data_IF_819451289688
#
_entry.id   IF_819451289688
#
_cell.length_a   1.000
_cell.length_b   1.000
_cell.length_c   1.000
_cell.angle_alpha   90.00
_cell.angle_beta   90.00
_cell.angle_gamma   90.00
#
_symmetry.space_group_name_H-M   'P 1'
#
loop_
_entity.id
_entity.type
_entity.pdbx_description
1 polymer ?
#
# COMPACT_ATOMS: atom_id res chain seq x y z
N UNK A 1 -1.68 -3.67 1.69
CA UNK A 1 -2.10 -4.06 0.56
C UNK A 1 -1.65 -4.73 -0.82
N UNK A 2 -0.06 -5.15 -0.49
CA UNK A 2 0.18 -5.33 -1.82
C UNK A 2 -0.03 -7.08 -2.01
N UNK A 3 -0.58 -7.49 -0.52
CA UNK A 3 -0.96 -8.96 -0.12
C UNK A 3 -2.59 -9.12 -0.99
N UNK A 4 -2.88 -8.24 -0.26
CA UNK A 4 -4.53 -8.03 -0.98
C UNK A 4 -4.24 -7.86 -2.87
N UNK A 5 -3.59 -6.89 -3.23
CA UNK A 5 -3.22 -6.46 -4.95
C UNK A 5 -2.78 -7.53 -5.79
N UNK A 6 -1.19 -8.50 -5.11
CA UNK A 6 -0.75 -9.62 -5.63
C UNK A 6 -1.18 -10.59 -5.31
N UNK A 7 -1.30 -10.68 -4.48
CA UNK A 7 -1.69 -12.44 -3.12
C UNK A 7 -0.56 -12.74 -2.69
N UNK A 8 -0.39 -13.67 -2.07
CA UNK A 8 0.63 -14.11 -0.99
C UNK A 8 1.97 -14.19 -2.05
N UNK A 9 3.16 -13.59 -0.70
CA UNK A 9 4.45 -13.42 -0.98
C UNK A 9 5.17 -14.96 -0.97
N UNK A 10 5.43 -15.32 -1.76
CA UNK A 10 6.67 -16.98 -1.73
C UNK A 10 8.02 -16.55 -1.22
N UNK A 11 8.54 -15.34 -1.07
CA UNK A 11 9.60 -15.26 -0.94
C UNK A 11 9.96 -13.76 -0.91
N UNK A 12 10.70 -12.96 0.47
CA UNK A 12 11.45 -12.18 0.54
C UNK A 12 12.95 -11.54 0.73
N UNK A 13 13.43 -10.75 0.07
CA UNK A 13 15.31 -10.79 0.63
C UNK A 13 14.33 -9.43 1.22
N UNK A 14 15.49 -8.87 2.55
CA UNK A 14 15.76 -7.44 3.23
C UNK A 14 16.82 -7.46 3.49
N UNK A 15 16.87 -5.91 3.25
CA UNK A 15 17.59 -5.34 3.62
C UNK A 15 17.80 -3.89 4.74
N UNK A 16 18.19 -3.53 5.79
CA UNK A 16 17.75 -2.96 6.81
C UNK A 16 19.05 -2.14 6.97
N UNK A 17 18.69 -0.93 7.69
CA UNK A 17 20.23 -0.16 8.00
C UNK A 17 19.59 1.09 8.79
N UNK A 18 20.52 2.02 9.37
CA UNK A 18 20.37 3.00 10.25
C UNK A 18 21.04 3.99 9.83
N UNK A 19 20.00 5.20 8.95
CA UNK A 19 21.23 6.04 8.05
C UNK A 19 21.37 7.20 8.67
N UNK A 20 20.48 7.47 9.80
CA UNK A 20 20.52 8.79 10.18
C UNK A 20 20.72 8.48 11.91
N UNK A 21 21.10 9.54 13.15
CA UNK A 21 21.47 9.50 14.18
C UNK A 21 20.04 10.05 15.34
N UNK A 22 18.98 9.25 14.50
CA UNK A 22 17.61 9.10 14.99
C UNK A 22 17.85 8.07 16.24
N UNK A 23 17.56 8.30 17.40
CA UNK A 23 17.71 7.49 18.50
C UNK A 23 16.33 6.54 18.25
N UNK A 24 16.30 5.53 16.67
CA UNK A 24 15.09 4.37 17.08
C UNK A 24 15.40 3.52 17.63
N UNK A 25 14.49 2.37 18.11
CA UNK A 25 14.89 0.75 18.85
C UNK A 25 14.78 0.15 17.32
N UNK A 26 14.53 0.51 16.10
CA UNK A 26 14.80 0.14 14.86
C UNK A 26 14.98 0.60 13.78
N UNK A 27 15.36 -0.13 12.32
CA UNK A 27 16.23 0.49 11.00
C UNK A 27 15.21 1.48 10.60
N UNK A 28 15.96 2.96 10.45
CA UNK A 28 15.70 3.70 9.76
C UNK A 28 15.38 3.61 8.54
N UNK A 29 15.44 2.80 7.60
CA UNK A 29 15.67 2.76 6.23
C UNK A 29 15.52 1.31 6.11
N UNK A 30 14.26 0.69 5.24
CA UNK A 30 13.72 -0.88 5.10
C UNK A 30 14.00 -1.08 2.86
N UNK A 31 14.59 -1.82 2.93
CA UNK A 31 13.65 -2.58 1.34
C UNK A 31 13.80 -3.52 0.98
N UNK A 32 13.04 -3.96 0.49
CA UNK A 32 12.39 -5.22 0.75
C UNK A 32 12.41 -5.65 -1.20
N UNK A 33 12.83 -7.02 -1.53
CA UNK A 33 13.09 -7.54 -2.47
C UNK A 33 11.71 -8.16 -2.69
N UNK A 34 10.65 -8.22 -3.08
CA UNK A 34 9.28 -9.35 -2.77
C UNK A 34 8.97 -10.07 -4.02
N UNK A 35 8.76 -11.06 -3.71
CA UNK A 35 8.44 -12.05 -5.03
C UNK A 35 6.86 -12.92 -4.85
N UNK A 36 5.82 -12.48 -5.35
CA UNK A 36 4.98 -13.45 -5.24
C UNK A 36 4.29 -14.31 -5.61
N UNK A 37 3.43 -15.21 -4.99
CA UNK A 37 3.36 -16.04 -5.83
C UNK A 37 2.76 -16.55 -7.20
N UNK A 38 1.89 -15.75 -7.46
CA UNK A 38 1.47 -15.08 -8.95
C UNK A 38 2.65 -14.87 -9.78
N UNK A 39 3.59 -14.78 -9.51
CA UNK A 39 4.83 -14.50 -10.07
C UNK A 39 5.47 -12.72 -10.31
N UNK A 40 4.38 -12.08 -10.05
CA UNK A 40 4.62 -10.77 -9.80
C UNK A 40 6.22 -10.31 -8.64
N UNK A 41 7.05 -9.88 -9.12
CA UNK A 41 8.07 -9.23 -8.96
C UNK A 41 7.99 -8.10 -8.22
N UNK A 42 8.22 -7.54 -6.32
CA UNK A 42 8.21 -5.95 -6.74
C UNK A 42 9.48 -5.29 -5.64
N UNK A 43 9.82 -4.64 -5.51
CA UNK A 43 10.68 -3.68 -5.17
C UNK A 43 9.95 -2.44 -3.83
N UNK A 44 9.81 -2.70 -2.36
CA UNK A 44 9.18 -2.01 -1.61
C UNK A 44 10.65 -1.02 -0.58
N UNK A 45 10.98 0.08 -0.68
CA UNK A 45 11.77 0.71 0.22
C UNK A 45 10.51 1.69 0.88
N UNK A 46 11.41 1.98 2.42
CA UNK A 46 10.90 2.45 3.68
C UNK A 46 11.55 3.35 3.99
N UNK A 47 11.15 4.52 4.59
CA UNK A 47 12.09 4.99 5.44
C UNK A 47 11.45 6.01 6.23
N UNK A 48 12.23 6.62 7.62
CA UNK A 48 11.66 8.11 7.95
C UNK A 48 12.89 9.18 8.31
N UNK A 49 13.59 8.85 7.78
CA UNK A 49 14.65 9.94 7.41
C UNK A 49 14.35 11.02 6.28
N UNK A 50 13.76 10.93 5.16
CA UNK A 50 13.13 11.32 4.03
C UNK A 50 12.13 12.83 5.07
N UNK A 51 12.96 14.12 4.63
CA UNK A 51 12.37 15.21 5.30
C UNK A 51 11.09 15.77 4.21
N UNK A 52 10.65 14.91 3.59
CA UNK A 52 9.48 14.65 3.01
C UNK A 52 9.01 13.67 2.63
N UNK A 53 7.55 13.61 3.62
CA UNK A 53 7.13 11.82 3.10
C UNK A 53 6.58 11.85 1.54
N UNK A 54 6.69 10.86 1.14
CA UNK A 54 6.84 9.92 -0.21
C UNK A 54 6.21 9.21 -0.28
N UNK A 55 5.36 9.26 -1.15
CA UNK A 55 4.22 7.76 -1.63
C UNK A 55 4.32 7.86 -2.64
N UNK A 56 4.62 6.47 -3.50
CA UNK A 56 4.84 6.36 -4.82
C UNK A 56 4.56 4.86 -4.86
N UNK A 57 3.58 4.35 -6.39
CA UNK A 57 3.88 3.45 -6.67
C UNK A 57 3.79 3.15 -8.23
N UNK A 58 4.49 2.30 -8.76
CA UNK A 58 5.06 1.61 -10.15
C UNK A 58 4.35 0.36 -10.31
N UNK A 59 3.89 0.10 -11.24
CA UNK A 59 3.07 -1.13 -11.69
C UNK A 59 3.14 -1.68 -13.10
N UNK A 60 4.53 -2.19 -13.60
CA UNK A 60 4.17 -2.55 -15.00
C UNK A 60 4.24 -4.13 -15.52
N UNK A 61 3.48 -3.95 -16.41
CA UNK A 61 4.00 -5.79 -17.46
C UNK A 61 2.90 -5.64 -18.59
N UNK A 62 2.87 -6.80 -18.90
CA UNK A 62 1.88 -6.69 -20.70
C UNK A 62 0.73 -6.61 -20.22
N UNK A 63 0.90 -5.14 -20.83
CA UNK A 63 -0.88 -4.63 -21.23
C UNK A 63 -0.91 -3.89 -20.01
N UNK A 64 0.03 -3.21 -19.28
CA UNK A 64 -0.47 -2.47 -18.22
C UNK A 64 0.71 -1.64 -17.77
N UNK A 65 0.71 -0.26 -17.36
CA UNK A 65 1.90 0.59 -16.52
C UNK A 65 0.77 2.03 -15.74
N UNK A 66 0.59 1.62 -14.31
CA UNK A 66 0.20 2.36 -14.05
C UNK A 66 0.79 2.89 -12.90
N UNK A 67 0.54 4.52 -12.56
CA UNK A 67 1.62 5.14 -11.12
C UNK A 67 0.81 5.62 -10.78
N UNK A 68 1.23 5.97 -9.18
CA UNK A 68 0.05 6.50 -8.95
C UNK A 68 1.53 7.69 -7.68
N UNK A 69 0.79 8.62 -7.43
CA UNK A 69 1.54 9.55 -7.10
C UNK A 69 1.37 10.10 -5.36
N UNK A 70 0.90 9.20 -4.91
CA UNK A 70 0.54 9.39 -3.34
C UNK A 70 -0.50 10.13 -2.73
N UNK A 71 -1.31 10.42 -3.53
CA UNK A 71 -2.40 11.32 -3.16
C UNK A 71 -3.81 10.58 -4.25
N UNK A 72 -5.41 9.97 -3.78
CA UNK A 72 -6.48 9.75 -4.82
C UNK A 72 -6.39 9.96 -5.77
N UNK A 73 -6.14 11.37 -6.08
CA UNK A 73 -6.03 11.79 -7.66
C UNK A 73 -4.97 11.58 -8.50
N UNK A 74 -4.09 11.48 -7.99
CA UNK A 74 -2.61 11.20 -8.87
C UNK A 74 -2.49 9.63 -9.08
N UNK A 75 -3.42 8.74 -9.19
CA UNK A 75 -3.56 7.27 -10.07
C UNK A 75 -3.44 7.55 -11.94
N UNK A 76 -2.37 7.28 -12.99
CA UNK A 76 -2.39 7.52 -13.84
C UNK A 76 -2.49 5.98 -14.59
N UNK A 77 -2.39 5.66 -15.75
CA UNK A 77 -2.08 4.55 -16.59
C UNK A 77 -1.23 5.24 -17.83
N UNK A 78 -0.54 4.89 -18.15
CA UNK A 78 0.53 4.78 -19.53
C UNK A 78 -0.27 3.94 -20.54
N UNK A 79 -0.75 4.50 -21.75
CA UNK A 79 -1.41 4.24 -22.78
C UNK A 79 -0.76 4.75 -23.69
N UNK A 80 -0.16 3.78 -24.94
CA UNK A 80 0.27 4.57 -26.60
C UNK A 80 1.33 5.64 -26.13
N UNK A 81 1.85 5.76 -25.07
CA UNK A 81 3.03 6.40 -24.75
C UNK A 81 2.34 7.75 -23.91
N UNK A 82 1.62 7.60 -23.69
CA UNK A 82 0.35 9.20 -23.31
C UNK A 82 0.50 8.77 -21.92
N UNK A 83 -0.08 9.41 -20.45
CA UNK A 83 -0.23 9.58 -19.30
C UNK A 83 -1.67 9.79 -18.99
N UNK A 84 -2.50 9.01 -19.03
CA UNK A 84 -3.73 9.00 -18.42
C UNK A 84 -4.04 9.14 -17.32
N UNK A 85 -5.28 9.64 -16.76
CA UNK A 85 -5.52 9.58 -15.30
C UNK A 85 -6.28 8.74 -15.41
N UNK A 86 -6.74 7.75 -14.19
CA UNK A 86 -7.53 6.93 -13.37
C UNK A 86 -8.27 7.89 -12.55
N UNK A 87 -9.79 7.74 -12.53
CA UNK A 87 -10.80 8.00 -11.54
C UNK A 87 -10.61 6.77 -10.22
N UNK A 88 -10.15 7.14 -9.41
CA UNK A 88 -10.06 6.54 -8.07
C UNK A 88 -12.07 6.60 -7.84
N UNK A 89 -12.04 7.59 -7.32
CA UNK A 89 -13.46 8.00 -6.22
C UNK A 89 -14.34 8.96 -7.36
N UNK A 90 -15.82 8.99 -7.60
CA UNK A 90 -16.57 9.42 -8.17
C UNK A 90 -16.61 11.13 -7.47
N UNK A 91 -16.53 10.84 -5.77
CA UNK A 91 -16.58 12.53 -5.18
C UNK A 91 -15.48 11.86 -4.34
N UNK A 92 -14.47 13.05 -3.96
CA UNK A 92 -13.56 12.96 -3.04
C UNK A 92 -13.41 14.38 -2.36
N UNK A 93 -14.13 14.57 -1.00
CA UNK A 93 -14.06 15.01 -0.22
C UNK A 93 -12.59 15.64 1.08
N UNK A 94 -12.31 16.46 0.39
CA UNK A 94 -11.16 16.74 1.26
C UNK A 94 -11.34 17.51 2.60
N UNK A 95 -10.80 17.90 3.76
CA UNK A 95 -10.70 18.59 4.78
C UNK A 95 -9.60 19.05 4.86
N UNK A 96 -9.28 20.34 4.65
CA UNK A 96 -8.06 20.88 4.65
C UNK A 96 -7.51 21.23 6.01
N UNK A 97 -7.82 20.47 7.06
CA UNK A 97 -6.98 20.22 8.00
C UNK A 97 -5.94 19.03 8.36
N UNK A 98 -6.18 18.29 7.46
CA UNK A 98 -5.84 17.14 7.14
C UNK A 98 -4.98 17.10 6.16
N UNK A 99 -3.82 15.72 5.67
CA UNK A 99 -3.41 15.75 4.71
C UNK A 99 -3.43 15.66 3.29
N UNK A 100 -3.49 16.18 2.44
CA UNK A 100 -4.15 15.64 1.17
C UNK A 100 -4.36 14.34 0.63
N UNK A 101 -3.11 13.24 1.21
CA UNK A 101 -3.61 11.66 0.86
C UNK A 101 -4.76 11.28 2.28
N UNK A 102 -5.25 11.61 2.93
CA UNK A 102 -6.26 11.44 3.85
C UNK A 102 -7.69 11.20 2.84
N UNK A 103 -8.28 10.28 2.95
CA UNK A 103 -9.62 9.62 2.10
C UNK A 103 -10.24 9.92 2.77
N UNK A 104 -11.49 10.62 3.29
CA UNK A 104 -12.18 10.43 4.39
C UNK A 104 -13.34 9.70 3.83
N UNK A 105 -13.78 9.56 2.66
CA UNK A 105 -14.44 8.18 2.31
C UNK A 105 -14.34 7.13 2.60
N UNK A 106 -13.01 6.53 2.86
CA UNK A 106 -12.41 5.25 2.87
C UNK A 106 -12.88 4.90 4.16
N UNK A 107 -12.93 5.69 5.44
CA UNK A 107 -13.44 5.75 6.81
C UNK A 107 -14.67 5.41 6.99
N UNK A 108 -15.59 6.05 6.02
CA UNK A 108 -17.09 5.98 5.85
C UNK A 108 -17.52 4.95 5.52
N UNK A 109 -16.58 4.03 4.22
CA UNK A 109 -16.79 2.83 3.36
C UNK A 109 -16.59 1.66 4.26
N UNK A 110 -15.22 1.97 5.56
CA UNK A 110 -14.72 0.80 6.29
C UNK A 110 -15.84 0.96 7.42
N UNK A 111 -17.06 1.51 8.27
CA UNK A 111 -17.91 1.65 8.87
C UNK A 111 -19.07 0.80 8.84
N UNK A 112 -19.27 1.25 7.30
CA UNK A 112 -20.39 1.01 6.39
C UNK A 112 -20.07 -0.60 6.40
N UNK A 113 -19.10 -0.68 5.72
CA UNK A 113 -19.16 -2.23 6.08
C UNK A 113 -19.14 -3.12 7.31
N UNK A 114 -18.56 -2.65 8.19
CA UNK A 114 -18.54 -3.36 9.61
C UNK A 114 -19.66 -3.39 9.60
N UNK A 115 -20.78 -2.56 9.36
CA UNK A 115 -22.29 -2.21 9.90
C UNK A 115 -22.90 -3.55 9.34
N UNK A 116 -22.70 -3.56 8.20
CA UNK A 116 -23.37 -4.10 7.35
C UNK A 116 -23.38 -5.51 7.07
N UNK A 117 -21.70 -6.13 8.06
CA UNK A 117 -21.47 -7.18 8.07
C UNK A 117 -22.13 -8.01 9.69
N UNK A 118 -22.26 -6.79 10.41
CA UNK A 118 -22.83 -7.13 11.89
C UNK A 118 -24.20 -7.31 11.82
N UNK A 119 -24.97 -6.58 10.90
CA UNK A 119 -26.14 -7.17 10.23
C UNK A 119 -26.58 -8.23 9.67
N UNK A 120 -25.31 -8.80 8.89
CA UNK A 120 -25.37 -10.15 7.86
C UNK A 120 -25.89 -9.65 6.69
N UNK A 121 -25.65 -7.98 6.48
CA UNK A 121 -26.30 -7.41 4.70
C UNK A 121 -24.87 -7.94 3.90
N UNK A 122 -23.92 -8.05 4.49
CA UNK A 122 -22.66 -7.83 3.83
C UNK A 122 -21.46 -8.84 4.51
N UNK A 123 -20.45 -9.16 3.50
CA UNK A 123 -19.20 -9.89 3.79
C UNK A 123 -18.30 -8.99 4.45
N UNK A 124 -17.52 -9.27 5.01
CA UNK A 124 -16.33 -8.13 5.58
C UNK A 124 -15.37 -8.62 4.28
N UNK A 125 -15.19 -6.75 3.71
CA UNK A 125 -13.82 -6.91 2.82
C UNK A 125 -12.37 -7.04 2.75
N UNK A 126 -11.89 -6.96 4.81
CA UNK A 126 -10.93 -7.61 5.10
C UNK A 126 -11.32 -8.59 6.33
N UNK A 127 -10.45 -9.68 6.31
CA UNK A 127 -10.93 -10.79 7.27
C UNK A 127 -9.67 -10.93 8.23
N UNK A 128 -9.36 -11.57 9.40
CA UNK A 128 -8.48 -11.53 10.40
C UNK A 128 -7.57 -12.48 9.76
N UNK A 129 -8.08 -13.41 9.04
CA UNK A 129 -6.82 -14.35 8.01
C UNK A 129 -5.95 -13.78 7.06
N UNK A 130 -6.55 -12.56 6.41
CA UNK A 130 -5.68 -12.02 5.52
C UNK A 130 -4.44 -10.96 6.61
N UNK A 131 -5.43 -10.87 7.86
CA UNK A 131 -3.71 -10.01 9.00
C UNK A 131 -2.87 -10.71 9.09
N UNK A 132 -3.83 -12.10 9.60
CA UNK A 132 -2.71 -12.96 9.97
C UNK A 132 -1.38 -13.57 9.20
N UNK A 133 -1.55 -13.26 7.68
CA UNK A 133 -0.80 -13.12 6.82
C UNK A 133 0.55 -12.57 6.83
N UNK A 134 -0.19 -10.98 6.91
CA UNK A 134 0.51 -9.93 6.67
C UNK A 134 1.38 -9.92 7.95
N UNK A 135 0.45 -10.21 9.50
CA UNK A 135 1.71 -10.35 10.39
C UNK A 135 2.70 -11.11 10.05
N UNK A 136 2.40 -12.58 9.87
CA UNK A 136 3.98 -13.50 9.77
C UNK A 136 4.65 -13.28 8.64
N UNK A 137 4.35 -11.83 7.54
CA UNK A 137 5.32 -11.70 6.73
C UNK A 137 6.48 -10.38 7.50
N UNK A 138 5.40 -9.81 7.99
CA UNK A 138 6.03 -8.62 9.06
C UNK A 138 7.06 -9.34 10.16
N UNK A 139 6.40 -10.38 10.70
CA UNK A 139 7.45 -11.54 11.68
C UNK A 139 8.64 -11.99 10.70
N UNK A 140 8.74 -12.42 10.29
CA UNK A 140 9.89 -12.77 8.87
C UNK A 140 10.68 -11.64 8.61
N UNK A 141 10.17 -10.38 8.38
CA UNK A 141 11.18 -9.30 7.94
C UNK A 141 11.96 -8.82 9.36
N UNK A 142 10.95 -8.27 10.51
CA UNK A 142 11.86 -8.40 11.28
C UNK A 142 12.67 -9.11 11.87
N UNK A 143 12.59 -10.28 11.81
CA UNK A 143 13.68 -11.21 11.58
C UNK A 143 14.58 -11.96 11.49
N UNK A 144 14.66 -11.71 10.14
CA UNK A 144 15.75 -11.41 9.27
C UNK A 144 16.87 -10.90 8.88
#
# INVERSE_FOLDING_TARGET
WLLDAFGDVESVTVQKDTLSDLRLPYPDSVTLLLRHKGGVQGVLATDVVSRKAVRSFECFGDGIHLFWEGNPKALYEFRDGDKQPVDTYASFEHDSRYSDNIVENAYVDELTNFFGVLKGEESPKWSFEKDLKAIALMDQIENS
#
